data_IF_440331629195
#
_entry.id   IF_440331629195
#
_cell.length_a   1.000
_cell.length_b   1.000
_cell.length_c   1.000
_cell.angle_alpha   90.00
_cell.angle_beta   90.00
_cell.angle_gamma   90.00
#
_symmetry.space_group_name_H-M   'P 1'
#
loop_
_entity.id
_entity.type
_entity.pdbx_description
1 polymer ?
#
# COMPACT_ATOMS: atom_id res chain seq x y z
N UNK A 1 -0.65 4.19 24.06
CA UNK A 1 -1.64 4.30 23.09
C UNK A 1 -1.50 4.29 21.68
N UNK A 2 -2.04 3.84 21.36
CA UNK A 2 -2.58 3.34 19.81
C UNK A 2 -3.05 4.54 19.58
N UNK A 3 -2.62 5.22 18.01
CA UNK A 3 -3.24 6.52 17.27
C UNK A 3 -4.33 5.25 16.80
N UNK A 4 -5.64 6.57 16.53
CA UNK A 4 -6.39 6.08 15.68
C UNK A 4 -6.30 6.75 14.31
N UNK A 5 -7.12 5.64 13.10
CA UNK A 5 -6.96 6.19 11.51
C UNK A 5 -7.34 7.58 11.73
N UNK A 6 -8.68 8.11 12.60
CA UNK A 6 -8.90 9.60 12.40
C UNK A 6 -8.62 10.25 12.25
N UNK A 7 -6.98 10.55 13.03
CA UNK A 7 -6.08 11.01 13.49
C UNK A 7 -5.08 11.96 12.12
N UNK A 8 -4.85 11.47 11.49
CA UNK A 8 -4.19 11.19 9.72
C UNK A 8 -4.74 10.64 8.90
N UNK A 9 -5.98 10.40 9.00
CA UNK A 9 -6.67 9.89 7.33
C UNK A 9 -7.08 11.27 7.16
N UNK A 10 -6.63 11.90 5.97
CA UNK A 10 -6.34 13.09 4.87
C UNK A 10 -7.83 13.70 4.49
N UNK A 11 -8.41 14.68 4.76
CA UNK A 11 -9.69 15.15 4.20
C UNK A 11 -10.23 15.23 2.60
N UNK A 12 -8.79 15.04 1.58
CA UNK A 12 -9.08 15.13 0.68
C UNK A 12 -9.62 13.17 0.19
N UNK A 13 -8.37 12.44 1.16
CA UNK A 13 -8.82 10.60 1.10
C UNK A 13 -10.18 10.56 1.54
N UNK A 14 -10.40 11.06 2.64
CA UNK A 14 -11.70 11.01 3.16
C UNK A 14 -13.15 11.26 2.02
N UNK A 15 -12.86 12.65 1.34
CA UNK A 15 -14.07 12.98 0.58
C UNK A 15 -14.08 12.04 -0.64
N UNK A 16 -12.69 11.54 -1.19
CA UNK A 16 -12.53 10.87 -2.67
C UNK A 16 -13.16 9.24 -2.31
N UNK A 17 -12.99 8.71 -0.79
CA UNK A 17 -13.38 7.80 -0.47
C UNK A 17 -14.78 7.58 -0.57
N UNK A 18 -15.75 8.50 0.14
CA UNK A 18 -16.93 8.86 0.16
C UNK A 18 -17.25 8.69 -1.52
N UNK A 19 -16.98 9.61 -2.51
CA UNK A 19 -17.51 9.61 -3.40
C UNK A 19 -17.42 8.60 -4.47
N UNK A 20 -16.66 7.16 -4.11
CA UNK A 20 -16.29 5.84 -4.23
C UNK A 20 -17.41 5.03 -3.74
N UNK A 21 -18.30 5.61 -2.53
CA UNK A 21 -19.55 4.63 -1.82
C UNK A 21 -20.46 5.49 -2.44
N UNK A 22 -20.41 6.50 -3.62
CA UNK A 22 -21.87 6.42 -3.79
C UNK A 22 -22.06 5.19 -5.06
N UNK A 23 -21.04 3.95 -5.41
CA UNK A 23 -20.97 2.94 -6.03
C UNK A 23 -21.30 2.20 -4.82
N UNK A 24 -22.14 1.68 -4.81
CA UNK A 24 -22.22 0.37 -3.46
C UNK A 24 -22.08 -1.06 -4.45
N UNK A 25 -22.99 -0.85 -5.09
CA UNK A 25 -22.72 -2.22 -5.62
C UNK A 25 -21.63 -2.76 -6.64
N UNK A 26 -20.87 -2.00 -6.82
CA UNK A 26 -19.47 -2.02 -7.47
C UNK A 26 -18.48 -2.09 -6.30
N UNK A 27 -18.54 -1.33 -5.24
CA UNK A 27 -17.92 -1.60 -4.10
C UNK A 27 -18.02 -3.14 -3.46
N UNK A 28 -19.49 -3.61 -3.62
CA UNK A 28 -19.39 -4.59 -2.92
C UNK A 28 -19.08 -5.80 -4.22
N UNK A 29 -18.94 -5.54 -5.28
CA UNK A 29 -18.35 -5.96 -6.63
C UNK A 29 -16.85 -6.59 -6.24
N UNK A 30 -16.22 -5.66 -5.80
CA UNK A 30 -14.84 -5.47 -5.69
C UNK A 30 -14.27 -6.20 -4.54
N UNK A 31 -15.09 -6.35 -3.53
CA UNK A 31 -15.08 -6.75 -1.89
C UNK A 31 -14.68 -8.22 -2.34
N UNK A 32 -15.79 -8.74 -3.44
CA UNK A 32 -16.01 -9.80 -3.74
C UNK A 32 -14.74 -10.63 -4.60
N UNK A 33 -14.63 -9.80 -5.16
CA UNK A 33 -13.27 -10.27 -6.02
C UNK A 33 -12.01 -10.33 -5.76
N UNK A 34 -11.85 -9.04 -4.61
CA UNK A 34 -10.80 -9.05 -3.93
C UNK A 34 -10.36 -10.10 -3.20
N UNK A 35 -11.37 -10.61 -2.05
CA UNK A 35 -10.97 -11.65 -1.40
C UNK A 35 -11.32 -13.09 -1.66
N UNK A 36 -12.14 -13.39 -3.30
CA UNK A 36 -11.92 -14.35 -3.36
C UNK A 36 -10.57 -14.75 -4.16
N UNK A 37 -10.26 -14.03 -5.47
CA UNK A 37 -9.03 -14.26 -6.26
C UNK A 37 -7.78 -13.42 -5.91
N UNK A 38 -8.11 -12.16 -5.96
CA UNK A 38 -6.60 -11.11 -6.09
C UNK A 38 -5.86 -11.60 -4.83
N UNK A 39 -6.59 -11.62 -3.81
CA UNK A 39 -5.11 -11.55 -2.57
C UNK A 39 -4.94 -13.31 -2.76
N UNK A 40 -5.70 -14.48 -3.24
CA UNK A 40 -5.12 -15.56 -3.10
C UNK A 40 -4.16 -15.54 -4.22
N UNK A 41 -4.20 -15.65 -5.73
CA UNK A 41 -3.44 -15.25 -6.61
C UNK A 41 -1.68 -14.41 -6.08
N UNK A 42 -2.14 -13.23 -5.59
CA UNK A 42 -1.43 -12.32 -5.20
C UNK A 42 -0.22 -12.80 -4.01
N UNK A 43 -0.73 -13.83 -3.39
CA UNK A 43 -0.53 -14.30 -2.06
C UNK A 43 0.39 -15.68 -2.29
N UNK A 44 0.07 -16.35 -3.26
CA UNK A 44 0.72 -17.48 -3.93
C UNK A 44 2.11 -16.97 -4.70
N UNK A 45 1.81 -15.87 -5.33
CA UNK A 45 3.15 -15.41 -5.79
C UNK A 45 4.07 -15.21 -5.37
N UNK A 46 3.72 -14.68 -3.90
CA UNK A 46 4.12 -13.90 -3.27
C UNK A 46 5.47 -15.34 -2.37
N UNK A 47 4.72 -16.32 -2.00
CA UNK A 47 5.03 -17.71 -1.31
C UNK A 47 5.73 -18.47 -2.00
N UNK A 48 5.63 -18.53 -3.63
CA UNK A 48 6.66 -19.06 -3.98
C UNK A 48 8.05 -18.20 -4.89
N UNK A 49 8.18 -16.94 -4.30
CA UNK A 49 9.16 -15.73 -4.89
C UNK A 49 10.09 -15.38 -3.85
N UNK A 50 9.16 -15.01 -2.89
CA UNK A 50 9.60 -14.40 -1.67
C UNK A 50 10.09 -14.79 0.05
N UNK A 51 10.66 -14.47 0.58
CA UNK A 51 11.29 -14.83 2.14
C UNK A 51 10.31 -14.10 3.05
N UNK A 52 9.41 -15.30 4.07
CA UNK A 52 8.63 -14.36 4.97
C UNK A 52 9.71 -14.19 6.13
N UNK A 53 9.63 -12.72 6.43
CA UNK A 53 10.27 -12.62 7.48
C UNK A 53 10.18 -12.83 8.86
N UNK A 54 10.78 -13.00 10.27
CA UNK A 54 10.09 -13.11 11.13
C UNK A 54 11.50 -12.86 12.10
N UNK A 55 11.05 -13.62 14.15
CA UNK A 55 12.11 -13.28 14.89
C UNK A 55 13.70 -13.77 14.14
N UNK A 56 13.62 -14.74 13.61
CA UNK A 56 14.81 -15.78 13.42
C UNK A 56 15.06 -15.53 11.27
N UNK A 57 14.14 -14.42 10.85
CA UNK A 57 14.93 -14.68 9.39
C UNK A 57 14.90 -12.79 9.32
N UNK A 58 16.19 -12.21 8.77
CA UNK A 58 16.25 -10.70 8.77
C UNK A 58 15.46 -9.70 10.34
N UNK A 59 15.93 -10.29 11.62
CA UNK A 59 15.07 -10.25 12.67
C UNK A 59 15.41 -8.07 12.76
N UNK A 60 16.40 -7.89 12.24
CA UNK A 60 16.85 -6.48 11.92
C UNK A 60 15.79 -5.56 11.31
N UNK A 61 14.98 -6.46 10.25
CA UNK A 61 14.32 -5.53 9.59
C UNK A 61 12.96 -5.73 10.09
N UNK A 62 12.51 -7.01 10.12
CA UNK A 62 10.90 -7.54 10.74
C UNK A 62 11.07 -6.88 12.58
N UNK A 63 12.20 -6.78 13.24
CA UNK A 63 11.23 -6.12 14.54
C UNK A 63 11.33 -4.75 14.67
N UNK A 64 11.52 -3.65 12.93
CA UNK A 64 10.83 -2.59 13.16
C UNK A 64 9.62 -2.56 13.10
N UNK A 65 8.96 -3.89 12.47
CA UNK A 65 7.65 -3.50 12.46
C UNK A 65 6.45 -3.60 13.20
N UNK A 66 6.44 -4.49 14.44
CA UNK A 66 5.71 -4.41 16.07
C UNK A 66 5.34 -3.38 15.98
N UNK A 67 6.39 -2.81 16.89
CA UNK A 67 6.02 -1.44 17.59
C UNK A 67 5.16 -0.30 16.95
N UNK A 68 5.37 -0.50 15.49
CA UNK A 68 4.55 0.24 14.06
C UNK A 68 3.41 0.11 14.83
N UNK A 69 3.03 -1.09 14.35
CA UNK A 69 1.74 -1.63 14.71
C UNK A 69 1.04 -1.48 15.56
N UNK A 70 1.61 -1.32 16.87
CA UNK A 70 1.31 -0.86 18.32
C UNK A 70 1.15 0.38 18.59
N UNK A 71 1.63 1.08 17.70
CA UNK A 71 1.42 2.47 17.47
C UNK A 71 0.10 2.97 17.00
N UNK A 72 0.02 2.12 15.90
CA UNK A 72 -1.13 2.36 14.67
C UNK A 72 -2.39 1.50 15.17
N UNK A 73 -2.33 0.72 16.02
CA UNK A 73 -3.52 -0.51 16.53
C UNK A 73 -4.00 -1.01 15.56
N UNK A 74 -3.42 -2.14 14.81
CA UNK A 74 -3.16 -2.59 14.02
C UNK A 74 -2.67 -4.14 14.15
N UNK A 75 -3.01 -5.14 14.17
CA UNK A 75 -2.70 -6.36 14.29
C UNK A 75 -1.22 -6.60 13.36
N UNK A 76 -0.22 -6.90 13.55
CA UNK A 76 1.44 -7.31 12.81
C UNK A 76 1.07 -8.07 11.26
N UNK A 77 0.82 -7.35 10.68
CA UNK A 77 0.52 -8.35 9.19
C UNK A 77 2.02 -9.07 8.73
N UNK A 78 1.77 -10.04 8.02
CA UNK A 78 3.02 -11.01 7.25
C UNK A 78 4.03 -9.64 6.73
N UNK A 79 5.25 -10.13 7.08
CA UNK A 79 6.33 -9.21 5.92
C UNK A 79 7.05 -10.18 5.41
N UNK A 80 7.07 -9.69 4.04
CA UNK A 80 8.32 -10.66 2.90
C UNK A 80 8.96 -9.80 2.52
N UNK A 81 10.41 -10.20 2.18
CA UNK A 81 11.51 -10.02 1.61
C UNK A 81 11.28 -10.43 0.02
N UNK A 82 11.22 -9.70 -1.13
CA UNK A 82 11.25 -9.63 -2.69
C UNK A 82 12.64 -9.40 -3.03
N UNK A 83 13.14 -10.50 -4.11
CA UNK A 83 14.36 -9.68 -4.73
C UNK A 83 14.17 -9.38 -5.97
N UNK A 84 14.02 -8.26 -5.62
CA UNK A 84 13.87 -7.11 -6.34
C UNK A 84 14.85 -5.91 -7.06
N UNK A 85 15.20 -5.63 -7.78
CA UNK A 85 16.70 -4.41 -7.99
C UNK A 85 16.14 -3.18 -7.64
N UNK A 86 14.87 -2.60 -7.97
CA UNK A 86 14.20 -1.83 -7.75
C UNK A 86 13.56 -1.18 -6.26
N UNK A 87 13.68 -0.12 -6.02
CA UNK A 87 13.31 0.12 -4.45
C UNK A 87 11.82 0.25 -4.38
N UNK A 88 11.20 -0.79 -3.49
CA UNK A 88 9.58 -0.61 -3.29
C UNK A 88 9.50 -1.06 -2.42
N UNK A 89 8.44 -1.11 -1.53
CA UNK A 89 7.52 -1.61 -0.45
C UNK A 89 5.93 -1.52 -0.92
N UNK A 90 5.10 -2.51 -0.70
CA UNK A 90 3.57 -2.03 -0.54
C UNK A 90 2.65 -3.37 -0.01
N UNK A 91 1.74 -2.60 0.55
CA UNK A 91 0.74 -3.96 0.88
C UNK A 91 -0.30 -4.11 -0.40
N UNK A 92 -1.01 -5.12 0.21
CA UNK A 92 -1.63 -5.94 -0.80
C UNK A 92 -2.49 -7.04 0.52
N UNK A 93 -3.53 -7.07 -0.03
CA UNK A 93 -4.98 -7.84 0.88
C UNK A 93 -5.42 -7.01 1.50
N UNK A 94 -7.00 -7.39 1.51
CA UNK A 94 -7.91 -6.64 2.90
C UNK A 94 -8.20 -7.29 3.63
N UNK A 95 -7.96 -8.80 3.95
CA UNK A 95 -8.57 -9.50 4.65
C UNK A 95 -7.22 -10.28 5.72
N UNK A 96 -6.30 -10.30 4.57
CA UNK A 96 -5.53 -10.81 5.51
C UNK A 96 -3.88 -9.90 5.18
N UNK A 97 -4.22 -8.77 5.51
CA UNK A 97 -3.17 -7.77 4.91
C UNK A 97 -1.54 -8.48 5.17
N UNK A 98 -0.55 -7.96 4.04
CA UNK A 98 0.72 -8.67 4.02
C UNK A 98 1.39 -7.34 3.63
N UNK A 99 2.49 -7.11 3.88
CA UNK A 99 3.39 -6.04 3.62
C UNK A 99 4.96 -6.66 2.82
N UNK A 100 5.26 -6.21 1.59
CA UNK A 100 6.75 -6.66 0.96
C UNK A 100 7.63 -5.43 0.99
N UNK A 101 8.61 -6.06 1.12
CA UNK A 101 9.66 -4.66 1.39
C UNK A 101 10.59 -5.19 -0.02
N UNK A 102 11.18 -4.88 -1.33
CA UNK A 102 12.20 -5.51 -2.20
C UNK A 102 13.67 -5.08 -1.42
N UNK A 103 14.38 -6.05 -2.25
CA UNK A 103 15.51 -5.99 -1.94
C UNK A 103 16.92 -4.65 -2.37
N UNK A 104 16.26 -4.39 -3.62
CA UNK A 104 16.54 -2.49 -3.78
C UNK A 104 16.47 -1.48 -2.90
N UNK A 105 15.11 -1.75 -1.85
CA UNK A 105 14.69 -0.78 -1.07
C UNK A 105 15.28 -1.04 0.03
N UNK A 106 15.72 -2.12 0.92
CA UNK A 106 16.54 -2.51 1.97
C UNK A 106 18.05 -2.09 1.83
N UNK A 107 18.50 -2.41 0.57
CA UNK A 107 19.88 -1.58 0.12
C UNK A 107 20.22 -0.55 -0.36
N UNK A 108 18.84 0.45 -0.66
CA UNK A 108 19.42 1.69 -0.69
C UNK A 108 19.04 2.42 0.30
N UNK A 109 17.94 2.43 1.46
CA UNK A 109 17.62 3.40 2.48
C UNK A 109 18.80 2.68 3.57
N UNK A 110 19.25 3.65 4.26
CA UNK A 110 19.73 3.52 5.46
C UNK A 110 18.38 2.81 6.64
N UNK A 111 18.84 2.28 7.87
CA UNK A 111 18.38 1.32 8.21
C UNK A 111 17.12 2.00 9.29
N UNK A 112 17.95 2.74 9.62
CA UNK A 112 17.26 4.22 10.85
C UNK A 112 16.09 4.43 9.66
N UNK A 113 15.88 4.59 8.62
CA UNK A 113 14.32 5.25 7.25
C UNK A 113 13.82 4.25 7.00
N UNK A 114 14.17 2.85 7.51
CA UNK A 114 12.56 1.95 7.02
C UNK A 114 11.41 1.92 7.75
N UNK A 115 11.50 2.05 9.20
CA UNK A 115 10.25 2.74 9.95
C UNK A 115 9.22 3.79 9.12
N UNK A 116 9.96 4.82 8.50
CA UNK A 116 8.94 5.39 8.15
C UNK A 116 8.12 4.61 6.84
N UNK A 117 8.62 3.99 5.76
CA UNK A 117 8.45 2.96 5.09
C UNK A 117 7.44 2.09 5.60
N UNK A 118 7.97 1.58 6.80
CA UNK A 118 6.91 0.52 7.22
C UNK A 118 5.44 1.03 7.70
N UNK A 119 5.41 2.30 8.74
CA UNK A 119 4.64 2.96 8.65
C UNK A 119 3.80 3.89 7.82
N UNK A 120 4.13 3.79 6.68
CA UNK A 120 3.25 4.50 5.36
C UNK A 120 2.39 2.73 5.14
N UNK A 121 3.04 1.87 4.98
CA UNK A 121 2.44 0.80 4.69
C UNK A 121 1.51 0.45 5.70
N UNK A 122 1.39 0.64 6.86
CA UNK A 122 1.17 0.31 8.49
C UNK A 122 -0.29 1.48 7.84
N UNK A 123 0.24 2.21 7.63
CA UNK A 123 -1.07 3.53 7.43
C UNK A 123 -2.20 2.84 6.22
N UNK A 124 -1.93 2.45 5.21
CA UNK A 124 -2.77 1.89 3.97
C UNK A 124 -3.48 0.91 4.83
N UNK A 125 -3.15 0.20 5.49
CA UNK A 125 -3.87 -1.22 6.48
C UNK A 125 -5.03 -0.45 7.42
N UNK A 126 -4.30 0.63 7.88
CA UNK A 126 -4.82 0.91 9.25
C UNK A 126 -6.41 1.82 8.39
N UNK A 127 -6.24 2.46 7.31
CA UNK A 127 -7.42 3.51 6.78
C UNK A 127 -7.91 2.26 5.94
N UNK A 128 -7.55 0.95 5.97
CA UNK A 128 -8.04 0.08 4.65
C UNK A 128 -8.06 -0.02 3.56
N UNK A 129 -6.99 1.12 2.60
CA UNK A 129 -6.65 1.28 1.56
C UNK A 129 -6.40 0.37 0.57
N UNK A 130 -6.41 -1.11 1.35
CA UNK A 130 -5.67 -2.36 0.58
C UNK A 130 -6.50 -2.22 -0.77
N UNK A 131 -8.03 -2.76 -0.69
CA UNK A 131 -8.97 -3.02 -1.92
C UNK A 131 -8.79 -2.12 -2.95
N UNK A 132 -9.35 -0.66 -2.72
CA UNK A 132 -8.70 0.14 -3.94
C UNK A 132 -8.15 0.41 -4.20
N UNK A 133 -6.63 0.31 -4.06
CA UNK A 133 -5.32 0.15 -4.03
C UNK A 133 -4.95 -0.54 -5.09
N UNK A 134 -5.25 -2.18 -5.05
CA UNK A 134 -5.23 -3.60 -6.02
C UNK A 134 -6.08 -3.33 -7.15
N UNK A 135 -7.01 -2.66 -7.46
CA UNK A 135 -7.88 -2.39 -8.55
C UNK A 135 -6.99 -1.28 -9.12
N UNK A 136 -7.08 -0.16 -8.46
CA UNK A 136 -6.56 1.08 -9.27
C UNK A 136 -4.80 0.81 -9.54
N UNK A 137 -3.71 0.00 -8.97
CA UNK A 137 -3.02 -0.13 -9.74
C UNK A 137 -3.19 -1.09 -10.91
N UNK A 138 -4.24 -2.02 -11.36
CA UNK A 138 -4.55 -2.68 -12.51
C UNK A 138 -5.03 -1.74 -13.17
N UNK A 139 -5.32 -0.74 -12.89
CA UNK A 139 -5.94 0.26 -14.11
C UNK A 139 -5.14 1.76 -14.50
N UNK A 140 -3.85 1.52 -13.94
CA UNK A 140 -2.80 2.50 -14.32
C UNK A 140 -2.72 2.68 -15.96
N UNK A 141 -2.51 1.25 -16.47
CA UNK A 141 -2.13 1.27 -17.77
C UNK A 141 -3.27 1.50 -18.63
N UNK A 142 -4.75 2.02 -18.21
CA UNK A 142 -5.78 2.25 -19.08
C UNK A 142 -6.44 1.24 -18.76
N UNK A 143 -8.16 1.73 -19.09
CA UNK A 143 -8.85 0.25 -19.44
C UNK A 143 -8.56 -0.37 -19.78
N UNK A 144 -8.90 -0.51 -21.66
CA UNK A 144 -9.00 -1.66 -22.53
C UNK A 144 -7.50 -2.59 -22.02
N UNK A 145 -6.47 -2.14 -21.51
CA UNK A 145 -5.39 -3.00 -20.98
C UNK A 145 -5.29 -3.87 -19.64
N UNK A 146 -6.97 -3.23 -18.58
CA UNK A 146 -6.71 -4.09 -17.53
C UNK A 146 -7.82 -5.39 -17.23
N UNK A 147 -6.81 -6.40 -16.77
CA UNK A 147 -7.75 -7.65 -16.59
C UNK A 147 -8.95 -7.30 -16.31
N UNK A 148 -9.96 -6.14 -15.61
CA UNK A 148 -10.39 -6.37 -14.92
C UNK A 148 -12.00 -6.38 -16.12
N UNK A 149 -11.92 -5.81 -16.99
CA UNK A 149 -12.36 -5.22 -18.29
C UNK A 149 -13.07 -7.09 -18.69
N UNK A 150 -12.31 -7.82 -18.50
CA UNK A 150 -12.43 -9.05 -19.28
C UNK A 150 -13.28 -9.79 -18.05
N UNK A 151 -13.43 -9.26 -16.62
CA UNK A 151 -14.88 -9.63 -15.89
C UNK A 151 -16.20 -8.70 -16.10
N UNK A 152 -16.80 -9.68 -16.93
CA UNK A 152 -18.06 -9.03 -17.43
C UNK A 152 -18.87 -8.20 -16.35
N UNK A 153 -18.91 -8.92 -14.75
CA UNK A 153 -19.14 -8.24 -13.90
C UNK A 153 -18.64 -6.71 -13.30
N UNK A 154 -17.53 -6.81 -13.33
CA UNK A 154 -16.42 -5.64 -13.12
C UNK A 154 -16.21 -4.48 -14.42
N UNK A 155 -16.76 -5.17 -15.93
CA UNK A 155 -15.83 -4.38 -16.87
C UNK A 155 -17.52 -3.25 -17.03
N UNK A 156 -18.63 -4.12 -16.78
CA UNK A 156 -19.11 -2.98 -17.04
C UNK A 156 -19.81 -1.78 -16.53
N UNK A 157 -19.01 -1.63 -14.81
CA UNK A 157 -19.15 -0.21 -13.86
C UNK A 157 -17.41 0.03 -14.35
N UNK A 158 -16.66 -0.64 -15.00
CA UNK A 158 -15.33 0.77 -14.97
C UNK A 158 -15.76 1.80 -16.43
N UNK A 159 -16.15 2.96 -15.69
CA UNK A 159 -16.42 4.15 -16.38
C UNK A 159 -15.47 5.06 -16.67
N UNK A 160 -14.73 5.41 -17.67
CA UNK A 160 -14.03 6.84 -17.42
C UNK A 160 -14.42 7.59 -16.16
N UNK A 161 -15.25 7.92 -15.50
CA UNK A 161 -15.71 8.99 -14.54
C UNK A 161 -14.90 8.23 -13.47
N UNK A 162 -16.02 6.40 -13.28
CA UNK A 162 -15.17 5.90 -11.98
C UNK A 162 -14.10 5.50 -11.91
N UNK A 163 -13.27 5.59 -13.22
CA UNK A 163 -11.75 5.04 -13.25
C UNK A 163 -10.72 6.44 -12.65
N UNK A 164 -11.22 7.63 -12.83
CA UNK A 164 -10.80 8.82 -12.90
C UNK A 164 -10.67 8.78 -10.94
N UNK A 165 -11.96 8.70 -10.40
CA UNK A 165 -12.44 9.14 -9.50
C UNK A 165 -11.68 7.72 -8.43
N UNK A 166 -11.26 6.69 -8.92
CA UNK A 166 -10.63 5.47 -8.61
C UNK A 166 -8.74 6.16 -8.28
N UNK A 167 -8.59 6.12 -9.55
CA UNK A 167 -6.93 6.77 -9.83
C UNK A 167 -6.40 8.36 -8.57
N UNK A 168 -7.72 9.19 -8.47
CA UNK A 168 -7.93 10.09 -7.71
C UNK A 168 -7.45 10.13 -6.48
N UNK A 169 -8.79 9.03 -5.76
CA UNK A 169 -8.37 8.35 -4.25
C UNK A 169 -6.89 7.90 -4.20
N UNK A 170 -6.56 7.20 -5.19
CA UNK A 170 -5.67 6.29 -5.00
C UNK A 170 -4.36 7.29 -4.69
N UNK A 171 -4.39 8.55 -5.16
CA UNK A 171 -3.51 9.75 -4.75
C UNK A 171 -3.23 10.06 -3.45
N UNK A 172 -4.73 9.89 -2.87
CA UNK A 172 -5.53 10.85 -1.55
C UNK A 172 -5.16 10.71 -0.87
N UNK A 173 -5.10 8.87 -1.19
CA UNK A 173 -5.01 7.77 0.15
C UNK A 173 -3.14 8.03 0.37
N UNK A 174 -2.42 8.41 -0.75
CA UNK A 174 -0.92 7.98 0.04
C UNK A 174 -0.50 9.13 1.07
N UNK A 175 -1.37 10.36 0.88
CA UNK A 175 -1.73 11.74 1.70
C UNK A 175 -1.55 10.91 3.29
N UNK A 176 -2.51 10.01 3.50
CA UNK A 176 -2.71 9.32 4.44
C UNK A 176 -2.08 8.03 5.38
N UNK A 177 -1.44 8.09 4.53
CA UNK A 177 -0.47 6.94 4.51
C UNK A 177 0.93 7.67 5.07
N UNK A 178 1.58 8.94 4.22
CA UNK A 178 2.14 9.49 4.82
C UNK A 178 2.34 10.20 5.66
N UNK A 179 0.96 10.64 6.25
CA UNK A 179 0.50 11.16 7.80
C UNK A 179 0.50 10.01 8.56
N UNK A 180 0.93 8.71 8.71
CA UNK A 180 0.57 7.77 9.83
C UNK A 180 2.00 7.39 9.59
N UNK A 181 2.61 7.80 8.91
CA UNK A 181 4.33 7.83 8.82
C UNK A 181 5.02 8.73 9.84
N UNK A 182 4.60 9.92 9.13
CA UNK A 182 5.07 11.15 9.84
C UNK A 182 4.61 11.24 11.41
N UNK A 183 3.53 10.34 11.61
CA UNK A 183 3.26 10.55 13.49
C UNK A 183 3.62 9.06 14.04
N UNK A 184 4.29 8.29 13.10
CA UNK A 184 4.76 7.53 14.05
C UNK A 184 6.15 7.23 14.21
N UNK A 185 7.09 8.20 13.26
CA UNK A 185 8.05 8.98 13.05
C UNK A 185 8.36 10.36 14.46
N UNK A 186 7.40 10.66 14.76
CA UNK A 186 7.13 11.98 15.33
C UNK A 186 7.52 13.07 14.98
N UNK A 187 8.03 13.13 13.10
CA UNK A 187 8.20 14.45 12.47
C UNK A 187 8.22 14.11 11.34
N UNK A 188 7.87 14.73 10.26
CA UNK A 188 8.04 14.65 8.67
C UNK A 188 9.49 14.21 7.88
N UNK A 189 10.63 15.07 9.15
CA UNK A 189 11.50 14.75 8.10
C UNK A 189 12.05 13.80 7.34
N UNK A 190 11.57 12.67 7.90
CA UNK A 190 12.31 11.13 7.68
C UNK A 190 11.42 10.30 6.63
N UNK A 191 9.99 10.89 6.88
CA UNK A 191 9.19 10.73 5.46
C UNK A 191 9.60 11.59 3.94
N UNK A 192 10.05 12.56 4.52
CA UNK A 192 10.85 13.24 3.46
C UNK A 192 11.95 13.09 2.81
N UNK A 193 12.80 12.38 3.66
CA UNK A 193 13.95 12.44 3.36
C UNK A 193 13.76 10.56 2.68
N UNK A 194 13.00 9.86 3.10
CA UNK A 194 12.62 8.52 2.06
C UNK A 194 12.36 8.54 0.47
N UNK A 195 11.36 9.86 0.64
CA UNK A 195 10.93 10.47 -0.54
C UNK A 195 11.80 11.18 -1.50
N UNK A 196 12.32 11.90 -0.54
CA UNK A 196 13.79 12.36 -1.35
C UNK A 196 15.10 11.38 -1.95
N UNK A 197 15.18 10.13 -1.74
CA UNK A 197 15.83 9.45 -1.41
C UNK A 197 15.45 8.72 -2.73
N UNK A 198 14.05 7.89 -2.31
CA UNK A 198 13.32 6.74 -3.97
C UNK A 198 13.33 7.68 -4.96
N UNK A 199 12.78 9.06 -4.77
CA UNK A 199 12.74 9.55 -6.24
C UNK A 199 14.17 10.54 -7.02
N UNK A 200 14.77 10.59 -6.17
CA UNK A 200 16.48 11.07 -6.74
C UNK A 200 17.34 10.74 -7.81
N UNK A 201 16.61 9.44 -7.78
CA UNK A 201 17.72 8.10 -8.78
C UNK A 201 16.79 8.92 -10.18
N UNK A 202 15.98 9.34 -10.36
CA UNK A 202 15.49 9.86 -11.82
C UNK A 202 15.74 10.97 -12.35
N UNK A 203 16.91 12.11 -11.62
CA UNK A 203 17.88 12.86 -12.18
C UNK A 203 19.40 12.81 -12.47
N UNK A 204 19.75 10.88 -12.15
CA UNK A 204 21.15 11.37 -11.96
C UNK A 204 21.26 10.47 -13.39
N UNK A 205 20.62 10.04 -14.37
CA UNK A 205 20.54 9.50 -15.56
C UNK A 205 20.72 10.52 -16.69
N UNK A 206 20.35 11.71 -16.67
CA UNK A 206 20.21 12.96 -17.72
C UNK A 206 21.51 14.00 -17.53
N UNK A 207 23.01 13.17 -17.23
CA UNK A 207 24.05 13.13 -18.13
C UNK A 207 24.87 12.95 -18.64
#
# INVERSE_FOLDING_TARGET
MAYSAELYVHDLDRQAADALNQFPKFVKLLESYSANYDEKAAKIDLLSTAIRLGENQMPEVYGLLPPICEQLGIDTPELYYVRDKRANAATFGSVHPCIYVTSGLVNKLPLNLLPSVLAHECGHIACKHSLYHSIAAQLVGGIDQSPLVRIPAIGKYLTPTLVRALLFWDRCSELSADRAAALCDGTADKTIDVLLRLNAVSYTHLR
#
